data_IF_550357325695
#
_entry.id   IF_550357325695
#
_cell.length_a   1.000
_cell.length_b   1.000
_cell.length_c   1.000
_cell.angle_alpha   90.00
_cell.angle_beta   90.00
_cell.angle_gamma   90.00
#
_symmetry.space_group_name_H-M   'P 1'
#
loop_
_entity.id
_entity.type
_entity.pdbx_description
1 polymer ?
#
# COMPACT_ATOMS: atom_id res chain seq x y z
N UNK A 1 -11.71 4.71 9.98
CA UNK A 1 -9.94 4.53 10.74
C UNK A 1 -10.44 5.57 11.40
N UNK A 2 -9.92 5.04 12.74
CA UNK A 2 -10.47 5.90 14.27
C UNK A 2 -8.98 6.47 14.40
N UNK A 3 -7.25 6.31 14.20
CA UNK A 3 -6.37 6.63 14.51
C UNK A 3 -5.57 6.23 13.83
N UNK A 4 -4.35 7.39 13.53
CA UNK A 4 -3.38 7.82 12.88
C UNK A 4 -2.11 8.10 13.86
N UNK A 5 -0.91 7.33 13.31
CA UNK A 5 0.33 8.02 14.18
C UNK A 5 0.89 9.26 13.42
N UNK A 6 1.34 10.14 14.78
CA UNK A 6 1.95 11.61 13.94
C UNK A 6 3.07 11.44 13.27
N UNK A 7 3.31 12.11 11.87
CA UNK A 7 4.84 11.21 11.25
C UNK A 7 4.59 10.36 10.27
N UNK A 8 3.31 9.32 10.56
CA UNK A 8 3.39 8.44 9.90
C UNK A 8 4.07 7.08 9.85
N UNK A 9 2.94 6.18 9.69
CA UNK A 9 3.36 4.53 10.11
C UNK A 9 4.75 4.10 9.71
N UNK A 10 4.97 4.47 8.76
CA UNK A 10 6.53 4.00 8.39
C UNK A 10 7.46 4.33 9.19
N UNK A 11 7.45 5.43 9.94
CA UNK A 11 8.39 5.87 11.52
C UNK A 11 8.81 4.46 12.66
N UNK A 12 7.59 3.46 12.42
CA UNK A 12 7.98 2.35 13.22
C UNK A 12 9.38 1.57 12.71
N UNK A 13 9.12 1.31 11.02
CA UNK A 13 10.17 0.60 10.20
C UNK A 13 11.76 1.09 10.24
N UNK A 14 11.13 2.80 10.24
CA UNK A 14 12.52 3.35 10.05
C UNK A 14 13.59 2.96 11.85
N UNK A 15 12.34 3.70 12.72
CA UNK A 15 13.28 3.78 13.91
C UNK A 15 14.07 2.41 14.27
N UNK A 16 13.27 1.20 13.93
CA UNK A 16 13.96 -0.28 13.82
C UNK A 16 14.93 -0.79 12.89
N UNK A 17 14.98 -0.11 11.37
CA UNK A 17 16.22 -0.09 11.28
C UNK A 17 17.51 0.76 12.29
N UNK A 18 17.46 2.14 12.15
CA UNK A 18 18.08 3.06 12.77
C UNK A 18 18.95 1.95 14.37
N UNK A 19 18.10 1.21 14.98
CA UNK A 19 18.52 0.79 15.54
C UNK A 19 19.48 -0.38 15.70
N UNK A 20 18.96 -0.95 14.69
CA UNK A 20 20.03 -2.07 13.92
C UNK A 20 20.95 -1.72 13.36
N UNK A 21 20.67 -0.39 12.52
CA UNK A 21 21.97 -0.03 12.23
C UNK A 21 22.68 -0.47 10.86
N UNK A 22 23.80 -1.35 10.17
CA UNK A 22 24.36 -1.37 8.82
C UNK A 22 23.94 -3.18 9.12
N UNK A 23 22.97 -3.59 9.57
CA UNK A 23 22.53 -4.80 9.45
C UNK A 23 21.95 -4.70 8.95
N UNK A 24 21.19 -3.91 8.48
CA UNK A 24 19.92 -3.88 7.42
C UNK A 24 20.57 -3.17 6.15
N UNK A 25 20.37 -4.40 5.46
CA UNK A 25 20.94 -4.44 3.96
C UNK A 25 19.69 -3.86 2.76
N UNK A 26 19.46 -2.52 2.27
CA UNK A 26 18.82 -1.53 1.43
C UNK A 26 19.30 -2.54 0.15
N UNK A 27 17.96 -2.18 -0.68
CA UNK A 27 18.73 -2.13 -2.33
C UNK A 27 19.64 -3.72 -2.47
N UNK A 28 18.92 -4.87 -1.52
CA UNK A 28 19.46 -5.74 -1.69
C UNK A 28 18.30 -7.29 -1.60
N UNK A 29 17.63 -7.32 -3.07
CA UNK A 29 16.72 -8.10 -3.54
C UNK A 29 17.41 -9.52 -3.46
N UNK A 30 17.26 -10.73 -2.56
CA UNK A 30 17.60 -11.70 -2.56
C UNK A 30 16.49 -12.67 -3.27
N UNK A 31 17.44 -13.38 -4.12
CA UNK A 31 17.25 -14.04 -5.33
C UNK A 31 17.26 -15.48 -5.43
N UNK A 32 18.13 -16.01 -4.60
CA UNK A 32 18.25 -17.20 -4.21
C UNK A 32 18.17 -17.96 -2.21
N UNK A 33 17.46 -18.80 -1.95
CA UNK A 33 17.50 -19.65 -0.75
C UNK A 33 18.62 -21.15 -0.90
N UNK A 34 19.26 -21.08 -0.07
CA UNK A 34 20.00 -22.45 -0.58
C UNK A 34 19.97 -23.11 1.19
N UNK A 35 19.22 -23.92 1.23
CA UNK A 35 19.47 -24.79 2.79
C UNK A 35 20.73 -26.25 2.85
N UNK A 36 21.53 -25.88 3.75
CA UNK A 36 22.11 -27.09 3.62
C UNK A 36 22.25 -27.55 4.91
N UNK A 37 22.56 -28.68 5.68
CA UNK A 37 22.69 -29.39 6.79
C UNK A 37 22.82 -28.82 7.86
N UNK A 38 23.90 -27.76 7.95
CA UNK A 38 24.27 -27.03 8.65
C UNK A 38 23.98 -25.39 9.16
N UNK A 39 23.56 -24.90 7.68
CA UNK A 39 23.21 -23.45 7.86
C UNK A 39 22.55 -22.96 6.81
N UNK A 40 21.57 -21.97 6.00
CA UNK A 40 21.06 -21.24 5.32
C UNK A 40 21.62 -20.18 4.91
N UNK A 41 21.97 -20.34 3.31
CA UNK A 41 22.64 -19.20 2.63
C UNK A 41 21.64 -18.70 1.76
N UNK A 42 21.63 -17.30 1.80
CA UNK A 42 20.66 -16.52 0.97
C UNK A 42 21.67 -15.54 0.05
N UNK A 43 21.64 -15.64 -1.60
CA UNK A 43 22.14 -14.79 -2.14
C UNK A 43 21.23 -14.30 -2.92
N UNK A 44 21.86 -12.46 -2.84
CA UNK A 44 21.27 -11.13 -3.58
C UNK A 44 21.18 -11.18 -5.05
N UNK A 45 20.43 -10.08 -5.59
CA UNK A 45 20.66 -9.89 -7.10
C UNK A 45 22.08 -9.61 -7.52
N UNK A 46 23.06 -9.21 -6.39
CA UNK A 46 24.19 -8.25 -6.88
C UNK A 46 25.72 -10.04 -6.45
N UNK A 47 24.85 -10.60 -6.43
CA UNK A 47 25.87 -11.88 -6.19
C UNK A 47 26.69 -11.79 -4.92
N UNK A 48 25.93 -11.21 -3.51
CA UNK A 48 26.43 -11.20 -2.42
C UNK A 48 25.42 -12.25 -1.30
N UNK A 49 26.60 -12.81 -0.87
CA UNK A 49 25.82 -14.23 0.11
C UNK A 49 26.23 -13.84 1.45
N UNK A 50 24.89 -14.31 1.53
CA UNK A 50 24.63 -14.08 3.63
C UNK A 50 24.50 -15.79 3.79
N UNK A 51 24.87 -16.13 4.97
CA UNK A 51 24.97 -17.04 6.10
C UNK A 51 24.04 -17.09 7.11
N UNK A 52 23.36 -17.80 7.74
CA UNK A 52 22.94 -18.00 8.98
C UNK A 52 22.18 -19.50 9.46
N UNK A 53 21.69 -19.23 10.67
CA UNK A 53 21.30 -20.89 11.04
C UNK A 53 20.23 -20.70 10.87
N UNK A 54 19.15 -19.97 10.41
CA UNK A 54 17.58 -20.00 10.28
C UNK A 54 17.72 -18.50 9.12
N UNK A 55 16.39 -18.67 8.44
CA UNK A 55 16.12 -17.44 7.38
C UNK A 55 14.05 -17.60 7.73
N UNK A 56 14.05 -16.16 8.15
CA UNK A 56 12.62 -16.00 8.13
C UNK A 56 11.95 -14.95 6.80
N UNK A 57 11.21 -15.47 6.27
CA UNK A 57 10.60 -15.16 4.93
C UNK A 57 9.80 -14.08 5.10
N UNK A 58 9.75 -12.89 5.69
CA UNK A 58 8.62 -11.87 6.14
C UNK A 58 8.10 -11.24 5.06
N UNK A 59 8.08 -11.85 4.07
CA UNK A 59 7.02 -10.98 2.82
C UNK A 59 6.18 -11.99 1.84
N UNK A 60 5.69 -11.52 1.40
CA UNK A 60 4.06 -11.98 1.11
C UNK A 60 4.47 -13.52 -0.33
N UNK A 61 3.20 -14.08 -0.51
CA UNK A 61 3.75 -15.59 -0.78
C UNK A 61 4.11 -15.33 -2.62
N UNK A 62 3.44 -13.71 -2.92
CA UNK A 62 3.85 -13.89 -3.87
C UNK A 62 5.25 -13.10 -5.03
N UNK A 63 5.71 -12.70 -3.72
CA UNK A 63 7.68 -12.29 -3.61
C UNK A 63 8.09 -13.51 -3.70
N UNK A 64 7.83 -14.32 -2.17
CA UNK A 64 8.46 -15.65 -1.87
C UNK A 64 8.43 -16.52 -3.41
N UNK A 65 7.68 -16.47 -4.48
CA UNK A 65 8.28 -17.56 -5.80
C UNK A 65 9.33 -16.67 -6.60
N UNK A 66 9.63 -15.39 -6.28
CA UNK A 66 10.28 -15.13 -7.37
C UNK A 66 11.88 -15.21 -7.09
N UNK A 67 12.28 -16.17 -6.10
CA UNK A 67 13.00 -16.59 -5.50
C UNK A 67 13.38 -18.02 -5.87
N UNK A 68 15.01 -18.86 -6.31
CA UNK A 68 15.26 -19.98 -6.56
C UNK A 68 15.43 -20.62 -5.20
N UNK A 69 14.82 -21.57 -4.86
CA UNK A 69 15.23 -22.76 -3.48
C UNK A 69 15.98 -24.01 -4.17
N UNK A 70 17.05 -24.24 -2.96
CA UNK A 70 17.52 -25.69 -3.07
C UNK A 70 17.74 -26.16 -1.45
N UNK A 71 17.34 -26.98 -1.49
CA UNK A 71 15.88 -28.09 -2.19
C UNK A 71 15.10 -26.97 -2.48
N UNK A 72 14.50 -27.66 -3.52
CA UNK A 72 12.85 -27.36 -4.20
C UNK A 72 12.13 -27.37 -2.54
N UNK A 73 11.73 -25.84 -3.04
CA UNK A 73 10.28 -26.20 -2.32
C UNK A 73 9.04 -27.60 -1.91
N UNK A 74 8.72 -27.81 -0.74
CA UNK A 74 7.88 -28.86 -1.07
C UNK A 74 6.77 -28.54 -1.61
N UNK A 75 6.29 -29.27 -2.29
CA UNK A 75 4.86 -29.68 -3.23
C UNK A 75 4.00 -28.65 -3.11
N UNK A 76 3.60 -29.10 -1.78
CA UNK A 76 2.19 -27.77 -0.99
C UNK A 76 2.76 -26.42 -1.23
N UNK A 77 3.70 -26.36 -0.32
CA UNK A 77 4.24 -24.95 -0.66
C UNK A 77 4.30 -24.35 -1.79
N UNK A 78 4.95 -25.00 -2.74
CA UNK A 78 4.86 -24.43 -3.99
C UNK A 78 3.83 -23.99 -4.78
N UNK A 79 3.11 -25.14 -4.40
CA UNK A 79 1.29 -24.53 -5.22
C UNK A 79 0.57 -23.74 -4.16
N UNK A 80 0.96 -22.92 -2.76
CA UNK A 80 0.38 -22.47 -1.97
C UNK A 80 0.74 -20.65 -3.27
N UNK A 81 1.80 -21.05 -3.30
CA UNK A 81 2.81 -19.81 -3.50
C UNK A 81 1.86 -18.77 -4.61
N UNK A 82 2.08 -19.81 -5.76
CA UNK A 82 1.14 -19.62 -6.85
C UNK A 82 -0.42 -19.05 -6.78
N UNK A 83 -1.23 -20.00 -5.77
CA UNK A 83 -2.72 -19.42 -6.03
C UNK A 83 -3.24 -18.30 -4.55
N UNK A 84 -2.11 -17.40 -4.01
CA UNK A 84 -2.19 -16.67 -3.32
C UNK A 84 -2.14 -14.78 -4.00
N UNK A 85 -2.95 -14.19 -4.58
CA UNK A 85 -2.70 -13.16 -5.60
C UNK A 85 -2.75 -12.51 -4.27
N UNK A 86 -1.98 -10.96 -4.68
CA UNK A 86 -2.31 -9.50 -3.75
C UNK A 86 -3.73 -9.10 -4.34
N UNK A 87 -4.48 -8.26 -3.86
CA UNK A 87 -5.66 -7.52 -4.19
C UNK A 87 -4.80 -6.01 -4.73
N UNK A 88 -5.81 -5.61 -5.99
CA UNK A 88 -5.82 -4.83 -6.01
C UNK A 88 -6.36 -3.01 -5.11
N UNK A 89 -5.47 -2.28 -5.45
CA UNK A 89 -6.18 -1.21 -4.73
C UNK A 89 -5.32 0.30 -4.95
N UNK A 90 -6.33 1.32 -5.36
CA UNK A 90 -5.40 2.82 -5.31
C UNK A 90 -5.78 3.75 -3.56
N UNK A 91 -4.74 4.17 -3.39
CA UNK A 91 -4.84 5.05 -2.20
C UNK A 91 -5.06 6.57 -3.14
N UNK A 92 -5.88 7.50 -3.25
CA UNK A 92 -5.72 8.61 -3.49
C UNK A 92 -5.98 9.60 -2.39
N UNK A 93 -4.93 10.61 -2.76
CA UNK A 93 -5.09 11.94 -1.79
C UNK A 93 -5.69 13.19 -2.36
N UNK A 94 -6.54 13.84 -1.83
CA UNK A 94 -6.50 14.93 -3.10
C UNK A 94 -7.00 16.33 -1.95
N UNK A 95 -6.08 16.95 -2.08
CA UNK A 95 -5.54 18.27 -0.78
C UNK A 95 -6.41 19.14 -1.51
N UNK A 96 -7.07 20.11 -0.12
CA UNK A 96 -7.71 21.13 -0.62
C UNK A 96 -7.65 22.04 0.34
N UNK A 97 -7.73 23.76 -0.16
CA UNK A 97 -7.36 24.54 0.56
C UNK A 97 -7.68 24.47 2.02
N UNK A 98 -9.34 24.44 2.00
CA UNK A 98 -9.30 24.22 3.22
C UNK A 98 -9.94 23.15 3.80
N UNK A 99 -10.78 22.70 4.78
CA UNK A 99 -11.35 21.47 5.16
C UNK A 99 -12.94 21.78 5.26
N UNK A 100 -13.28 22.33 4.06
CA UNK A 100 -14.72 22.88 4.02
C UNK A 100 -15.86 21.95 4.66
N UNK A 101 -15.41 20.63 4.15
CA UNK A 101 -16.52 19.56 4.91
C UNK A 101 -16.85 19.78 6.43
N UNK A 102 -15.68 20.54 6.97
CA UNK A 102 -16.20 20.60 8.08
C UNK A 102 -17.11 21.43 8.18
N UNK A 103 -16.66 22.46 8.06
CA UNK A 103 -17.85 23.72 7.52
C UNK A 103 -19.38 23.49 7.48
N UNK A 104 -19.32 22.87 6.53
CA UNK A 104 -21.00 22.24 6.51
C UNK A 104 -21.49 20.91 6.85
N UNK A 105 -20.79 20.72 8.31
CA UNK A 105 -21.34 19.39 9.16
C UNK A 105 -20.88 17.84 9.09
N UNK A 106 -19.89 17.50 7.94
CA UNK A 106 -19.31 16.96 7.15
C UNK A 106 -17.99 15.92 7.87
N UNK A 107 -17.86 14.54 7.95
CA UNK A 107 -16.66 14.25 8.85
C UNK A 107 -15.82 14.21 7.81
N UNK A 108 -16.19 13.98 6.35
CA UNK A 108 -14.88 13.87 4.90
C UNK A 108 -15.44 12.14 4.61
N UNK A 109 -15.98 11.85 5.67
CA UNK A 109 -16.17 9.96 5.45
C UNK A 109 -17.73 9.70 4.50
N UNK A 110 -17.15 9.19 3.29
CA UNK A 110 -18.09 9.01 2.11
C UNK A 110 -17.88 7.45 1.90
N UNK A 111 -19.22 7.09 1.85
CA UNK A 111 -19.52 5.67 1.45
C UNK A 111 -20.00 5.73 0.27
N UNK A 112 -19.49 5.05 -1.09
CA UNK A 112 -20.01 4.71 -1.70
C UNK A 112 -21.05 3.66 -2.84
N UNK A 113 -21.62 3.45 -3.16
CA UNK A 113 -21.97 2.20 -3.57
C UNK A 113 -21.61 1.80 -5.01
N UNK A 114 -22.07 0.42 -5.30
CA UNK A 114 -21.57 0.24 -6.71
C UNK A 114 -22.57 0.70 -7.84
N UNK A 115 -23.40 1.90 -7.41
CA UNK A 115 -24.51 2.19 -8.29
C UNK A 115 -23.85 3.76 -9.21
N UNK A 116 -22.52 4.09 -8.10
CA UNK A 116 -21.92 5.60 -8.55
C UNK A 116 -20.97 5.45 -9.14
N UNK A 117 -20.99 6.31 -10.16
CA UNK A 117 -19.62 6.52 -10.66
C UNK A 117 -18.51 7.06 -10.08
N UNK A 118 -18.11 7.68 -8.73
CA UNK A 118 -17.07 7.27 -8.40
C UNK A 118 -16.18 6.21 -7.86
N UNK A 119 -15.06 6.12 -8.21
CA UNK A 119 -14.04 4.93 -8.47
C UNK A 119 -14.07 4.71 -6.84
N UNK A 120 -14.36 5.71 -6.04
CA UNK A 120 -13.43 5.35 -4.38
C UNK A 120 -15.10 4.28 -3.88
N UNK A 121 -14.62 3.84 -2.69
CA UNK A 121 -16.01 3.01 -2.01
C UNK A 121 -15.79 3.62 -0.77
N UNK A 122 -14.99 3.89 0.07
CA UNK A 122 -15.15 4.67 1.25
C UNK A 122 -14.08 5.60 1.23
N UNK A 123 -14.01 7.28 2.00
CA UNK A 123 -13.23 8.23 2.02
C UNK A 123 -13.06 8.46 3.43
N UNK A 124 -12.18 8.98 3.68
CA UNK A 124 -11.74 9.93 5.37
C UNK A 124 -10.75 11.27 5.22
N UNK A 125 -11.53 11.65 6.17
CA UNK A 125 -10.46 13.25 6.09
C UNK A 125 -8.86 12.47 6.60
N UNK A 126 -8.39 12.90 5.99
CA UNK A 126 -6.77 12.80 6.36
C UNK A 126 -6.32 14.35 6.41
N UNK A 127 -6.35 15.18 6.78
CA UNK A 127 -6.10 16.86 7.26
C UNK A 127 -5.23 16.51 8.67
N UNK A 128 -4.17 17.07 8.37
CA UNK A 128 -3.31 16.99 9.81
C UNK A 128 -3.73 17.61 11.03
N UNK A 129 -3.55 16.70 12.16
CA UNK A 129 -3.61 17.18 13.41
C UNK A 129 -3.76 18.84 13.86
N UNK A 130 -2.99 19.42 13.02
CA UNK A 130 -2.61 20.94 13.58
C UNK A 130 -3.80 21.52 12.55
N UNK A 131 -4.39 21.15 11.79
CA UNK A 131 -4.89 21.59 10.99
C UNK A 131 -4.82 21.77 9.50
N UNK A 132 -3.46 21.95 9.32
CA UNK A 132 -3.06 21.67 8.15
C UNK A 132 -2.82 20.67 7.20
N UNK A 133 -2.55 20.75 5.99
CA UNK A 133 -2.83 19.85 4.49
C UNK A 133 -4.56 19.25 4.59
N UNK A 134 -5.49 20.20 4.44
CA UNK A 134 -6.80 19.27 4.48
C UNK A 134 -6.39 18.49 3.42
N UNK A 135 -6.89 17.44 3.40
CA UNK A 135 -7.26 16.21 2.39
C UNK A 135 -8.15 15.30 2.75
N UNK A 136 -8.78 14.80 2.30
CA UNK A 136 -9.68 13.42 1.59
C UNK A 136 -8.93 11.96 1.01
N UNK A 137 -8.64 11.52 1.98
CA UNK A 137 -8.34 9.90 1.48
C UNK A 137 -8.83 9.12 1.07
N UNK A 138 -8.78 8.61 -0.53
CA UNK A 138 -10.25 7.43 -1.01
C UNK A 138 -9.40 5.85 -1.30
N UNK A 139 -10.46 5.30 -1.20
CA UNK A 139 -9.57 4.07 -1.38
C UNK A 139 -10.47 3.53 -2.58
N UNK A 140 -9.85 2.96 -3.62
CA UNK A 140 -10.38 2.56 -5.04
C UNK A 140 -10.37 1.10 -4.83
N UNK A 141 -10.78 -0.08 -4.75
CA UNK A 141 -10.02 -1.08 -4.59
C UNK A 141 -10.61 -2.23 -5.70
N UNK A 142 -10.11 -3.20 -6.04
CA UNK A 142 -10.49 -4.13 -6.47
C UNK A 142 -10.85 -3.92 -8.03
N UNK A 143 -11.74 -4.42 -8.66
CA UNK A 143 -12.13 -3.86 -10.45
C UNK A 143 -11.83 -2.66 -10.71
N UNK A 144 -12.49 -1.18 -9.63
CA UNK A 144 -12.16 0.03 -9.68
C UNK A 144 -10.62 0.40 -9.66
N UNK A 145 -9.96 -0.24 -9.33
CA UNK A 145 -8.44 0.10 -9.19
C UNK A 145 -8.08 -0.16 -10.48
N UNK A 146 -8.51 -1.47 -11.19
CA UNK A 146 -7.83 -1.89 -12.55
C UNK A 146 -8.11 -1.28 -14.18
N UNK A 147 -9.76 -0.56 -13.83
CA UNK A 147 -9.89 0.07 -14.89
C UNK A 147 -9.47 1.86 -14.88
N UNK A 148 -8.80 2.23 -13.25
CA UNK A 148 -8.47 3.78 -13.47
C UNK A 148 -6.70 3.03 -14.13
N UNK A 149 -6.25 2.24 -14.55
CA UNK A 149 -4.77 2.35 -15.09
C UNK A 149 -5.00 2.60 -17.03
N UNK A 150 -6.08 2.50 -17.17
CA UNK A 150 -6.79 2.63 -18.91
C UNK A 150 -6.71 4.04 -19.07
N UNK A 151 -6.77 5.14 -17.59
CA UNK A 151 -7.23 6.61 -17.63
C UNK A 151 -6.14 7.28 -17.65
N UNK A 152 -5.88 8.55 -18.14
CA UNK A 152 -4.65 9.34 -17.89
C UNK A 152 -4.85 10.23 -16.61
N UNK A 153 -3.71 10.52 -15.69
CA UNK A 153 -3.57 10.83 -14.40
C UNK A 153 -5.22 11.95 -14.04
N UNK A 154 -5.07 13.46 -15.07
CA UNK A 154 -6.33 13.88 -15.13
C UNK A 154 -7.99 13.41 -15.22
N UNK A 155 -8.07 12.52 -15.64
CA UNK A 155 -9.02 11.94 -16.25
C UNK A 155 -9.48 10.96 -14.44
N UNK A 156 -8.47 10.37 -14.27
CA UNK A 156 -8.57 9.75 -12.83
C UNK A 156 -9.35 10.72 -11.54
N UNK A 157 -8.09 12.23 -11.71
CA UNK A 157 -8.43 12.87 -11.03
C UNK A 157 -10.09 13.66 -11.27
N UNK A 158 -10.00 14.21 -12.45
CA UNK A 158 -11.61 14.38 -12.62
C UNK A 158 -12.60 13.63 -12.35
N UNK A 159 -12.57 12.48 -12.13
CA UNK A 159 -13.75 10.97 -12.17
C UNK A 159 -13.95 10.75 -10.56
N UNK A 160 -13.01 11.26 -9.76
CA UNK A 160 -12.40 11.21 -8.12
C UNK A 160 -13.21 12.44 -7.43
N UNK A 161 -13.05 13.54 -7.84
CA UNK A 161 -13.33 14.76 -7.74
C UNK A 161 -15.00 14.94 -7.73
N UNK A 162 -15.36 14.98 -8.93
CA UNK A 162 -16.67 14.82 -9.24
C UNK A 162 -17.42 14.07 -8.21
N UNK A 163 -17.13 12.82 -8.19
CA UNK A 163 -17.93 11.80 -7.03
C UNK A 163 -18.18 12.37 -5.84
N UNK A 164 -16.77 13.08 -4.99
CA UNK A 164 -16.85 13.62 -3.65
C UNK A 164 -17.74 14.64 -4.16
N UNK A 165 -17.76 15.64 -5.11
CA UNK A 165 -18.81 17.01 -5.17
C UNK A 165 -20.11 16.51 -5.02
N UNK A 166 -20.29 15.18 -5.54
CA UNK A 166 -21.81 14.99 -5.71
C UNK A 166 -22.40 14.31 -4.06
N UNK A 167 -21.28 13.88 -3.80
CA UNK A 167 -21.45 12.68 -2.53
C UNK A 167 -21.46 13.97 -1.50
N UNK A 168 -20.69 15.17 -1.16
CA UNK A 168 -20.99 16.60 -0.50
C UNK A 168 -21.87 17.38 -1.16
N UNK A 169 -22.77 17.02 -2.09
CA UNK A 169 -23.52 18.33 -2.73
C UNK A 169 -22.75 19.57 -2.30
N UNK A 170 -21.83 19.45 -2.75
CA UNK A 170 -20.94 20.69 -2.86
C UNK A 170 -19.79 21.15 -4.21
N UNK A 171 -19.62 21.91 -4.96
CA UNK A 171 -18.60 22.15 -6.10
C UNK A 171 -17.55 22.28 -5.51
N UNK A 172 -17.04 22.78 -3.95
CA UNK A 172 -16.16 23.02 -3.52
C UNK A 172 -14.86 21.88 -3.49
N UNK A 173 -15.35 21.08 -4.17
CA UNK A 173 -14.92 19.55 -4.06
C UNK A 173 -14.24 19.01 -5.34
N UNK A 174 -14.56 20.31 -6.33
CA UNK A 174 -14.01 19.93 -7.75
C UNK A 174 -12.72 20.95 -8.11
N UNK A 175 -12.12 21.65 -6.97
CA UNK A 175 -11.27 22.54 -6.66
C UNK A 175 -9.71 22.36 -5.67
#
# INVERSE_FOLDING_TARGET
>A
QERKLKGGMMQVSLKMAESLGDRVKLRSPVMAVAQGTDHVAVTTQNGQRYKGSHVIMAMSPTIQMKMHYSPPLPPLRNQLLQRMPLGSVWKCLVYYKEPFWRKKGYSGSMLFTMAEDCPAVYTIDDTKPDGSYPAIIGFLPANKARTLLKLKPEQRKQLIIKGYAEAMKTEEALH
#
